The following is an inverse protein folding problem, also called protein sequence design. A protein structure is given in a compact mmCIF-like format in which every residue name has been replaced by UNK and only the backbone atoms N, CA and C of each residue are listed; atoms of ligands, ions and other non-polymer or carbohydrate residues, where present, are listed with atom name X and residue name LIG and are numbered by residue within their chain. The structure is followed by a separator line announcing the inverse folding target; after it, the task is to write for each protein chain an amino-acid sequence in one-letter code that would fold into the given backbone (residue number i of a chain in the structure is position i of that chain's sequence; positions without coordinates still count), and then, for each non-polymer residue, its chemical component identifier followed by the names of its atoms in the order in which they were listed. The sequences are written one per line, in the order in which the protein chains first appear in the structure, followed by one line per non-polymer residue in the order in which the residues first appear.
data_IF_836435798397
#
_entry.id   IF_836435798397
#
_cell.length_a   1.000
_cell.length_b   1.000
_cell.length_c   1.000
_cell.angle_alpha   90.00
_cell.angle_beta   90.00
_cell.angle_gamma   90.00
#
_symmetry.space_group_name_H-M   'P 1'
#
loop_
_entity.id
_entity.type
_entity.pdbx_description
1 polymer ?
#
# COMPACT_ATOMS: atom_id res chain seq x y z
N UNK A 1 -5.77 -8.09 -3.60
CA UNK A 1 -6.01 -6.80 -4.02
C UNK A 1 -6.69 -6.34 -2.65
N UNK A 2 -4.94 -6.00 -1.66
CA UNK A 2 -5.96 -6.08 -0.20
C UNK A 2 -6.60 -4.57 -0.23
N UNK A 3 -6.85 -4.02 1.55
CA UNK A 3 -7.36 -2.62 1.48
C UNK A 3 -6.79 -1.72 1.35
N UNK A 4 -6.86 -0.40 0.66
CA UNK A 4 -6.53 0.54 0.90
C UNK A 4 -6.09 1.26 2.35
N UNK A 5 -5.08 1.74 2.39
CA UNK A 5 -4.30 2.83 3.65
C UNK A 5 -5.07 4.24 3.47
N UNK A 6 -4.99 4.49 4.88
CA UNK A 6 -5.63 5.79 4.75
C UNK A 6 -4.91 6.21 5.94
N UNK A 7 -5.54 7.75 6.31
CA UNK A 7 -4.48 8.40 7.55
C UNK A 7 -5.74 7.57 8.71
N UNK A 8 -5.30 7.50 10.30
CA UNK A 8 -5.74 6.78 11.65
C UNK A 8 -5.20 5.25 10.97
N UNK A 9 -4.98 4.62 9.97
CA UNK A 9 -4.40 3.14 9.99
C UNK A 9 -3.52 2.53 10.38
N UNK A 10 -3.07 1.60 11.08
CA UNK A 10 -2.34 1.83 12.06
C UNK A 10 -1.22 0.91 11.15
N UNK A 11 0.53 0.72 11.55
CA UNK A 11 1.31 -0.05 11.08
C UNK A 11 1.83 -0.76 12.37
N UNK A 12 2.45 -1.82 12.07
CA UNK A 12 3.88 -2.54 13.20
C UNK A 12 4.80 -1.86 12.43
N UNK A 13 6.12 -1.67 13.81
CA UNK A 13 6.91 -1.33 13.91
C UNK A 13 7.57 -2.29 14.19
N UNK A 14 9.13 -3.28 13.95
CA UNK A 14 10.06 -4.30 14.41
C UNK A 14 11.05 -3.39 15.05
N UNK A 15 11.24 -2.44 14.55
CA UNK A 15 12.57 -1.56 14.50
C UNK A 15 13.24 -1.54 16.39
N UNK A 16 14.28 -1.27 16.39
CA UNK A 16 15.00 -0.79 17.88
C UNK A 16 16.18 -0.45 17.54
N UNK A 17 16.16 1.03 17.81
CA UNK A 17 16.91 1.59 18.04
C UNK A 17 17.25 2.64 19.46
N UNK A 18 18.95 2.88 19.68
CA UNK A 18 19.77 2.15 20.42
C UNK A 18 19.23 2.05 21.63
N UNK A 19 18.54 0.53 22.34
CA UNK A 19 18.66 0.31 23.54
C UNK A 19 17.81 -0.69 23.16
N UNK A 20 16.95 -1.28 24.87
CA UNK A 20 16.38 -2.47 25.20
C UNK A 20 14.61 -1.68 24.52
N UNK A 21 14.81 -0.74 24.26
CA UNK A 21 13.06 -0.41 23.94
C UNK A 21 13.08 -0.69 22.40
N UNK A 22 12.14 -1.35 21.92
CA UNK A 22 11.48 -1.58 20.49
C UNK A 22 10.63 -0.34 20.58
N UNK A 23 10.04 0.35 18.56
CA UNK A 23 9.69 0.85 18.48
C UNK A 23 8.00 0.16 18.38
N UNK A 24 7.21 1.05 18.63
CA UNK A 24 6.15 0.62 18.96
C UNK A 24 5.31 1.60 17.71
N UNK A 25 4.13 0.36 16.56
CA UNK A 25 3.62 1.17 15.22
C UNK A 25 2.41 1.85 16.05
N UNK A 26 2.00 2.90 15.05
CA UNK A 26 0.68 3.25 15.03
C UNK A 26 0.34 3.99 13.99
N UNK A 27 -0.82 5.21 14.12
CA UNK A 27 -1.18 5.95 13.13
C UNK A 27 -0.47 6.27 11.80
N UNK A 28 -0.94 6.00 10.82
CA UNK A 28 -0.64 7.00 9.89
C UNK A 28 -1.25 8.08 9.96
N UNK A 29 -0.56 9.77 9.55
CA UNK A 29 -0.80 10.90 10.22
C UNK A 29 -0.92 11.97 9.13
N UNK A 30 -0.08 11.54 8.07
CA UNK A 30 -0.11 12.00 6.48
C UNK A 30 -0.86 11.70 5.44
N UNK A 31 -1.59 12.28 4.50
CA UNK A 31 -2.09 11.38 3.49
C UNK A 31 -2.78 12.67 2.69
N UNK A 32 -3.17 12.11 1.37
CA UNK A 32 -3.70 13.15 0.38
C UNK A 32 -5.17 13.28 0.73
N UNK A 33 -5.35 14.50 1.15
CA UNK A 33 -6.83 15.19 1.86
C UNK A 33 -7.68 15.91 0.17
N UNK A 34 -7.29 15.71 -1.15
CA UNK A 34 -7.99 15.45 -2.51
C UNK A 34 -8.57 14.47 -2.83
N UNK A 35 -7.70 13.07 -1.83
CA UNK A 35 -8.39 11.87 -2.35
C UNK A 35 -8.50 11.43 -1.03
N UNK A 36 -10.22 11.02 -0.75
CA UNK A 36 -11.18 10.33 0.65
C UNK A 36 -11.30 9.33 -0.37
N UNK A 37 -10.93 8.19 0.98
CA UNK A 37 -11.12 6.78 1.12
C UNK A 37 -11.75 6.55 2.02
N UNK A 38 -13.08 6.08 1.96
CA UNK A 38 -14.11 6.08 3.41
C UNK A 38 -13.73 7.12 4.01
N UNK A 39 -14.18 8.40 3.56
CA UNK A 39 -14.62 9.56 4.50
C UNK A 39 -13.05 10.39 5.01
N UNK A 40 -11.85 9.37 4.33
CA UNK A 40 -10.49 9.84 5.53
C UNK A 40 -9.50 10.22 4.15
N UNK A 41 -8.64 10.99 4.24
CA UNK A 41 -7.47 11.09 3.53
C UNK A 41 -6.71 9.92 2.76
N UNK A 42 -6.38 9.60 2.18
CA UNK A 42 -5.65 8.43 1.46
C UNK A 42 -4.62 8.38 1.50
N UNK A 43 -3.89 7.43 2.21
CA UNK A 43 -2.38 7.23 2.80
C UNK A 43 -1.81 6.69 1.36
N UNK A 44 -0.28 7.11 1.34
CA UNK A 44 0.59 6.92 -0.11
C UNK A 44 1.84 6.69 0.62
N UNK A 45 2.70 6.10 -0.47
CA UNK A 45 4.51 6.04 -0.53
C UNK A 45 5.08 7.52 0.30
N UNK A 46 5.60 7.29 1.47
CA UNK A 46 6.18 8.77 2.01
C UNK A 46 5.81 9.25 2.76
N UNK A 47 3.99 9.01 3.02
CA UNK A 47 3.16 9.59 4.11
C UNK A 47 3.77 9.20 5.49
N UNK A 48 3.83 10.08 6.23
CA UNK A 48 4.23 9.92 7.79
C UNK A 48 3.52 9.18 8.94
N UNK A 49 3.89 8.21 9.40
CA UNK A 49 3.67 7.69 10.37
C UNK A 49 3.89 7.82 11.91
N UNK A 50 2.90 7.67 12.76
CA UNK A 50 3.36 7.78 14.71
C UNK A 50 4.22 6.19 15.51
N UNK A 51 5.20 6.18 15.14
CA UNK A 51 5.63 5.27 16.27
C UNK A 51 6.42 5.84 17.35
N UNK A 52 6.39 5.18 18.26
CA UNK A 52 7.10 4.68 19.69
C UNK A 52 8.75 5.14 19.07
N UNK A 53 9.21 6.02 19.10
CA UNK A 53 10.42 6.71 18.41
C UNK A 53 10.63 7.53 17.74
N UNK A 54 11.92 7.51 16.09
CA UNK A 54 11.56 8.65 15.21
C UNK A 54 10.32 8.17 14.53
N UNK A 55 9.41 9.46 13.75
CA UNK A 55 8.44 9.32 12.89
C UNK A 55 8.72 7.86 12.02
N UNK A 56 7.72 7.26 11.51
CA UNK A 56 7.92 6.20 10.25
C UNK A 56 7.73 6.71 9.02
N UNK A 57 7.68 6.14 8.09
CA UNK A 57 7.04 6.18 6.51
C UNK A 57 6.82 5.06 5.49
N UNK A 58 5.76 5.37 5.01
CA UNK A 58 5.15 4.15 4.27
C UNK A 58 6.70 4.32 2.93
N UNK A 59 6.92 3.13 3.02
CA UNK A 59 8.10 2.90 2.21
C UNK A 59 7.83 2.22 0.75
N UNK A 60 6.96 1.53 0.27
CA UNK A 60 5.95 1.25 -0.88
C UNK A 60 4.54 0.78 -0.58
N UNK A 61 3.95 1.24 -1.88
CA UNK A 61 2.73 1.36 -2.26
C UNK A 61 2.42 0.72 -3.59
N UNK A 62 0.88 0.54 -4.09
CA UNK A 62 0.71 0.02 -5.42
C UNK A 62 0.96 0.70 -6.72
N UNK A 63 2.17 0.61 -7.24
CA UNK A 63 2.57 1.81 -8.17
C UNK A 63 1.54 1.99 -9.38
N UNK A 64 0.51 1.02 -9.82
CA UNK A 64 -0.51 1.17 -10.62
C UNK A 64 -1.68 1.91 -10.45
N UNK A 65 -1.59 2.62 -9.15
CA UNK A 65 -2.51 3.28 -8.46
C UNK A 65 -1.72 4.52 -8.29
N UNK A 66 -2.20 5.38 -8.29
CA UNK A 66 -1.42 6.91 -8.06
C UNK A 66 -2.52 8.11 -7.41
N UNK A 67 -2.17 8.31 -6.04
CA UNK A 67 -3.02 9.51 -5.26
C UNK A 67 -2.00 10.50 -5.23
N UNK A 68 -2.41 11.68 -5.70
CA UNK A 68 -1.64 12.71 -5.52
C UNK A 68 -0.14 12.90 -6.19
N UNK A 69 -0.06 12.22 -7.73
CA UNK A 69 0.97 12.02 -8.37
C UNK A 69 2.17 10.76 -7.48
N UNK A 70 1.68 9.97 -6.33
CA UNK A 70 2.58 9.30 -5.49
C UNK A 70 1.84 7.86 -5.30
N UNK A 71 2.25 6.57 -5.47
CA UNK A 71 2.07 5.30 -5.30
C UNK A 71 1.01 5.23 -4.04
N UNK A 72 -0.13 4.48 -4.40
CA UNK A 72 -0.97 4.34 -2.72
C UNK A 72 -0.67 3.03 -2.18
N UNK A 73 -1.16 3.62 -1.01
CA UNK A 73 -0.60 2.86 0.23
C UNK A 73 -1.98 1.95 0.70
N UNK A 74 -1.65 0.71 1.26
CA UNK A 74 -2.37 -0.63 0.95
C UNK A 74 -2.04 -1.24 2.49
N UNK A 75 -3.10 -2.11 3.02
CA UNK A 75 -2.64 -2.94 4.14
C UNK A 75 -1.88 -4.07 3.64
N UNK A 76 -0.97 -4.05 4.55
CA UNK A 76 0.54 -5.10 3.95
C UNK A 76 1.48 -4.39 3.18
N UNK A 77 1.25 -3.17 2.75
CA UNK A 77 2.45 -2.42 2.40
C UNK A 77 3.65 -2.15 3.18
N UNK A 78 4.63 -2.16 3.08
CA UNK A 78 6.09 -1.73 3.80
C UNK A 78 6.53 -0.89 4.78
N UNK A 79 6.74 -0.47 5.45
CA UNK A 79 7.65 1.17 6.22
C UNK A 79 8.42 1.16 5.46
N UNK A 80 9.44 2.17 5.81
CA UNK A 80 10.66 2.27 6.56
C UNK A 80 11.43 1.77 7.32
N UNK A 81 11.11 1.62 8.53
CA UNK A 81 11.40 1.17 9.89
C UNK A 81 11.60 -0.56 9.65
N UNK A 82 10.99 -0.74 8.13
CA UNK A 82 10.85 -2.87 8.28
C UNK A 82 9.40 -3.21 8.93
N UNK A 83 8.92 -2.48 9.12
CA UNK A 83 7.24 -2.31 9.20
C UNK A 83 6.55 -3.03 8.19
N UNK A 84 5.06 -3.18 8.53
CA UNK A 84 3.99 -3.03 7.39
C UNK A 84 2.75 -2.39 7.92
N UNK A 85 1.91 -1.54 7.10
CA UNK A 85 0.68 -0.98 7.52
C UNK A 85 -0.27 -2.28 7.44
N UNK A 86 -0.94 -2.69 8.87
CA UNK A 86 -1.85 -3.57 9.47
C UNK A 86 -3.35 -3.13 9.36
N UNK A 87 -3.86 -1.97 8.98
CA UNK A 87 -5.00 -1.85 8.84
C UNK A 87 -4.97 -1.32 7.35
N UNK A 88 -6.63 -0.90 6.99
CA UNK A 88 -6.72 -0.46 5.80
C UNK A 88 -8.22 -0.33 4.86
N UNK A 89 -8.97 0.35 4.42
CA UNK A 89 -10.69 0.51 4.18
C UNK A 89 -11.18 -0.99 3.64
N UNK A 90 -12.17 -1.41 4.16
CA UNK A 90 -12.48 -2.79 4.00
C UNK A 90 -13.32 -3.09 2.51
N UNK A 91 -13.61 -1.74 2.53
CA UNK A 91 -14.38 -1.02 1.21
C UNK A 91 -14.11 -0.95 0.01
N UNK A 92 -12.71 -1.01 0.09
CA UNK A 92 -11.88 -0.19 -0.81
C UNK A 92 -10.45 -0.58 -1.13
N UNK A 93 -10.44 -1.77 -2.09
CA UNK A 93 -9.32 -2.29 -2.43
C UNK A 93 -8.79 -2.12 -3.35
N UNK A 94 -7.06 -1.89 -3.21
CA UNK A 94 -6.24 -1.23 -4.15
C UNK A 94 -5.51 -2.70 -4.85
N UNK A 95 -4.74 -2.48 -6.00
CA UNK A 95 -4.11 -3.37 -6.19
C UNK A 95 -4.72 -4.19 -7.94
N UNK A 96 -3.96 -4.33 -8.70
CA UNK A 96 -4.21 -5.63 -10.09
C UNK A 96 -5.12 -6.51 -9.54
N UNK A 97 -6.27 -6.94 -10.51
CA UNK A 97 -7.20 -8.32 -10.06
C UNK A 97 -5.91 -9.65 -10.33
N UNK A 98 -6.21 -10.93 -9.96
CA UNK A 98 -5.53 -11.71 -10.47
C UNK A 98 -5.27 -12.21 -12.09
N UNK A 99 -6.32 -11.63 -12.49
CA UNK A 99 -6.01 -11.77 -14.20
C UNK A 99 -5.05 -10.72 -14.58
N UNK A 100 -4.78 -9.69 -13.77
CA UNK A 100 -3.81 -8.96 -14.51
C UNK A 100 -2.33 -9.36 -15.05
N UNK A 101 -2.07 -10.56 -14.08
CA UNK A 101 -0.47 -10.97 -14.29
C UNK A 101 -0.62 -11.72 -15.60
N UNK A 102 -1.38 -12.38 -15.72
CA UNK A 102 -1.73 -13.20 -17.10
C UNK A 102 -2.23 -12.04 -18.34
N UNK A 103 -2.47 -11.28 -17.94
CA UNK A 103 -3.05 -10.15 -18.50
C UNK A 103 -1.74 -9.70 -19.57
N UNK A 104 -0.53 -8.89 -18.74
CA UNK A 104 0.39 -8.52 -18.73
C UNK A 104 1.51 -9.78 -19.47
N UNK A 105 1.61 -10.82 -19.34
CA UNK A 105 2.19 -11.49 -19.88
C UNK A 105 1.69 -12.10 -21.59
N UNK A 106 0.17 -11.88 -21.73
CA UNK A 106 0.03 -12.33 -22.57
C UNK A 106 0.24 -11.13 -24.03
N UNK A 107 -0.04 -9.34 -23.22
CA UNK A 107 0.45 -8.42 -24.13
C UNK A 107 2.18 -8.75 -24.34
N UNK A 108 2.83 -8.98 -23.34
CA UNK A 108 4.16 -9.15 -23.40
C UNK A 108 4.40 -9.90 -24.42
N UNK A 109 4.00 -10.70 -24.67
CA UNK A 109 4.53 -12.25 -25.64
C UNK A 109 3.28 -11.98 -27.20
N UNK A 110 2.78 -11.28 -26.92
CA UNK A 110 1.86 -10.87 -28.11
C UNK A 110 0.76 -11.55 -28.11
N UNK A 111 0.24 -13.02 -27.11
CA UNK A 111 -0.50 -13.45 -27.23
C UNK A 111 -2.15 -13.30 -27.48
N UNK A 112 -2.25 -13.82 -28.82
CA UNK A 112 -3.54 -13.39 -28.94
C UNK A 112 -4.67 -13.75 -28.32
N UNK A 113 -5.69 -13.16 -27.85
CA UNK A 113 -6.86 -13.10 -26.49
C UNK A 113 -7.91 -14.40 -27.24
N UNK A 114 -7.60 -14.95 -28.56
CA UNK A 114 -8.05 -16.33 -29.11
C UNK A 114 -7.91 -16.64 -30.13
N UNK A 115 -6.91 -17.65 -29.31
CA UNK A 115 -6.70 -19.02 -30.45
C UNK A 115 -7.75 -19.72 -30.93
N UNK A 116 -8.25 -19.82 -32.41
CA UNK A 116 -9.46 -20.79 -32.44
C UNK A 116 -8.90 -22.16 -31.84
N UNK A 117 -9.18 -23.07 -31.32
CA UNK A 117 -8.40 -24.26 -31.30
C UNK A 117 -8.69 -25.48 -32.80
N UNK A 118 -7.29 -25.57 -33.27
CA UNK A 118 -7.68 -26.51 -34.81
C UNK A 118 -8.07 -27.73 -34.11
N UNK A 119 -9.39 -28.13 -34.93
CA UNK A 119 -10.16 -29.09 -35.03
C UNK A 119 -9.22 -30.02 -35.97
#
# INVERSE_FOLDING_TARGET
MPPAARITDMHTCPKVEPGPVPHVGGPTVAGEPSVLIGFQPAARVGDMLVCNGPPDSISQGEPTVLIGGKPAARLGDPTSHGGVVVAGCPTVLIGAPAQAGCMSSASNSGASFVTKTAS
#
